data_IF_017396230191
#
_entry.id   IF_017396230191
#
_cell.length_a   1.000
_cell.length_b   1.000
_cell.length_c   1.000
_cell.angle_alpha   90.00
_cell.angle_beta   90.00
_cell.angle_gamma   90.00
#
_symmetry.space_group_name_H-M   'P 1'
#
loop_
_entity.id
_entity.type
_entity.pdbx_description
1 polymer ?
#
# COMPACT_ATOMS: atom_id res chain seq x y z
N UNK A 1 -0.88 7.31 -2.44
CA UNK A 1 -0.13 5.95 -2.47
C UNK A 1 0.07 5.49 -3.85
N UNK A 2 -0.68 5.26 -4.34
CA UNK A 2 -0.54 4.50 -5.84
C UNK A 2 0.39 5.23 -6.82
N UNK A 3 1.24 6.28 -6.96
CA UNK A 3 2.05 6.07 -7.75
C UNK A 3 3.20 6.08 -7.15
N UNK A 4 3.88 6.44 -5.93
CA UNK A 4 5.02 5.92 -5.37
C UNK A 4 5.17 4.87 -5.18
N UNK A 5 3.97 2.88 -5.40
CA UNK A 5 4.15 2.14 -5.37
C UNK A 5 4.09 1.51 -7.06
N UNK A 6 3.42 2.32 -8.17
CA UNK A 6 3.71 2.01 -9.14
C UNK A 6 5.50 2.09 -9.82
N UNK A 7 5.87 3.52 -9.10
CA UNK A 7 7.12 3.56 -9.43
C UNK A 7 8.10 2.05 -8.57
N UNK A 8 8.08 1.72 -7.59
CA UNK A 8 8.25 1.15 -7.28
C UNK A 8 8.36 -0.31 -8.14
N UNK A 9 7.46 -0.36 -8.50
CA UNK A 9 7.06 -2.28 -9.06
C UNK A 9 7.80 -1.86 -10.32
N UNK A 10 8.07 -0.60 -11.17
CA UNK A 10 8.74 -0.61 -12.65
C UNK A 10 9.84 -0.67 -12.38
N UNK A 11 10.35 -0.18 -11.15
CA UNK A 11 11.98 -0.25 -10.59
C UNK A 11 12.04 -2.36 -10.57
N UNK A 12 11.02 -2.48 -9.57
CA UNK A 12 11.34 -4.48 -9.40
C UNK A 12 11.66 -4.89 -10.98
N UNK A 13 10.56 -4.58 -11.77
CA UNK A 13 10.34 -5.49 -13.24
C UNK A 13 11.63 -4.94 -13.83
N UNK A 14 11.92 -3.81 -13.65
CA UNK A 14 13.11 -3.28 -14.69
C UNK A 14 14.51 -3.95 -13.82
N UNK A 15 14.86 -4.20 -12.62
CA UNK A 15 15.84 -4.80 -12.62
C UNK A 15 15.90 -6.43 -12.32
N UNK A 16 14.29 -7.42 -12.08
CA UNK A 16 14.12 -8.56 -12.78
C UNK A 16 15.03 -9.19 -14.14
N UNK A 17 14.47 -8.36 -14.87
CA UNK A 17 14.36 -8.32 -16.46
C UNK A 17 16.06 -8.63 -16.88
N UNK A 18 16.82 -6.76 -15.95
CA UNK A 18 18.86 -6.69 -16.07
C UNK A 18 19.27 -8.13 -15.67
N UNK A 19 18.40 -8.57 -14.29
CA UNK A 19 19.12 -10.23 -13.71
C UNK A 19 18.88 -10.93 -14.80
N UNK A 20 17.95 -11.02 -15.54
CA UNK A 20 17.38 -12.12 -16.25
C UNK A 20 18.33 -12.00 -17.73
N UNK A 21 18.73 -11.32 -17.86
CA UNK A 21 19.79 -10.77 -18.89
C UNK A 21 20.93 -11.31 -18.73
N UNK A 22 21.66 -10.48 -17.77
CA UNK A 22 22.71 -11.34 -17.37
C UNK A 22 22.65 -12.39 -16.99
N UNK A 23 21.82 -13.04 -16.45
CA UNK A 23 21.75 -14.98 -16.05
C UNK A 23 21.90 -15.18 -17.35
N UNK A 24 21.26 -15.45 -18.33
CA UNK A 24 21.30 -15.68 -20.10
C UNK A 24 22.61 -15.23 -20.74
N UNK A 25 23.52 -14.13 -20.34
CA UNK A 25 24.77 -14.17 -20.40
C UNK A 25 25.87 -14.84 -20.04
N UNK A 26 25.82 -15.05 -18.93
CA UNK A 26 26.50 -15.96 -18.01
C UNK A 26 26.57 -17.37 -18.65
N UNK A 27 25.27 -17.47 -18.48
CA UNK A 27 25.08 -19.34 -19.53
C UNK A 27 25.74 -19.18 -20.86
N UNK A 28 25.24 -18.17 -21.72
CA UNK A 28 25.65 -18.11 -23.34
C UNK A 28 27.51 -18.43 -22.97
N UNK A 29 28.14 -17.15 -22.92
CA UNK A 29 29.79 -17.39 -22.20
C UNK A 29 30.22 -18.59 -21.63
N UNK A 30 29.35 -19.62 -20.74
CA UNK A 30 29.86 -20.51 -20.18
C UNK A 30 30.33 -21.55 -21.33
N UNK A 31 29.03 -21.79 -22.22
CA UNK A 31 28.74 -22.95 -23.40
C UNK A 31 29.41 -22.23 -24.54
N UNK A 32 30.61 -21.52 -24.36
CA UNK A 32 31.11 -21.36 -25.59
C UNK A 32 30.20 -20.21 -26.86
N UNK A 33 29.23 -20.24 -26.51
CA UNK A 33 27.86 -19.78 -27.86
C UNK A 33 27.70 -18.15 -27.44
N UNK A 34 28.95 -16.92 -26.95
CA UNK A 34 28.65 -15.73 -27.35
C UNK A 34 30.03 -15.53 -28.17
N UNK A 35 29.60 -14.65 -29.58
CA UNK A 35 30.61 -14.22 -30.16
C UNK A 35 30.59 -12.28 -29.38
N UNK A 36 32.06 -11.46 -29.34
CA UNK A 36 31.89 -10.23 -28.91
C UNK A 36 30.41 -9.06 -29.55
N UNK A 37 29.99 -8.98 -30.32
CA UNK A 37 28.57 -8.66 -31.02
C UNK A 37 28.02 -8.43 -30.45
N UNK A 38 27.76 -9.71 -29.26
CA UNK A 38 26.06 -9.63 -28.51
C UNK A 38 26.48 -8.80 -27.16
N UNK A 39 27.70 -8.81 -26.63
CA UNK A 39 27.84 -7.37 -25.54
C UNK A 39 26.94 -6.43 -25.52
N UNK A 40 27.10 -5.76 -26.69
CA UNK A 40 26.55 -4.52 -27.08
C UNK A 40 25.19 -4.46 -26.99
N UNK A 41 24.42 -5.50 -27.52
CA UNK A 41 22.96 -5.62 -27.26
C UNK A 41 22.82 -5.94 -25.76
N UNK A 42 23.51 -6.26 -25.07
CA UNK A 42 22.42 -6.88 -23.98
C UNK A 42 22.33 -5.51 -23.12
N UNK A 43 23.58 -4.88 -22.71
CA UNK A 43 22.55 -3.67 -21.58
C UNK A 43 22.14 -2.38 -22.67
N UNK A 44 21.17 -2.20 -23.85
CA UNK A 44 20.67 -0.89 -23.84
C UNK A 44 21.36 0.22 -23.24
N UNK A 45 21.88 1.22 -23.94
CA UNK A 45 22.33 2.13 -23.15
C UNK A 45 21.20 2.92 -22.34
N UNK A 46 19.84 3.13 -23.05
CA UNK A 46 18.92 3.25 -22.86
C UNK A 46 17.91 2.93 -21.33
N UNK A 47 18.48 1.47 -21.54
CA UNK A 47 18.01 0.48 -20.17
C UNK A 47 18.23 1.01 -18.70
N UNK A 48 19.94 1.31 -18.55
CA UNK A 48 20.96 1.93 -17.98
C UNK A 48 20.17 3.14 -16.94
N UNK A 49 20.28 3.88 -18.45
CA UNK A 49 19.32 5.86 -18.02
C UNK A 49 18.30 5.44 -17.04
N UNK A 50 17.32 4.65 -17.92
CA UNK A 50 15.84 3.98 -17.57
C UNK A 50 15.57 3.99 -16.01
N UNK A 51 16.49 2.94 -15.94
CA UNK A 51 17.23 2.31 -14.50
C UNK A 51 17.47 3.23 -13.25
N UNK A 52 18.42 3.76 -13.68
CA UNK A 52 19.24 5.36 -13.14
C UNK A 52 18.35 6.07 -12.33
N UNK A 53 17.10 6.71 -14.02
CA UNK A 53 16.28 7.28 -13.37
C UNK A 53 15.68 7.03 -12.27
N UNK A 54 14.95 6.02 -12.38
CA UNK A 54 13.81 4.97 -11.64
C UNK A 54 14.33 5.14 -10.05
N UNK A 55 15.69 4.45 -9.92
CA UNK A 55 16.73 4.48 -8.94
C UNK A 55 16.49 5.52 -7.92
N UNK A 56 16.74 7.11 -8.91
CA UNK A 56 16.88 8.30 -8.56
C UNK A 56 15.30 8.59 -7.63
N UNK A 57 14.27 8.57 -8.58
CA UNK A 57 13.15 8.61 -8.09
C UNK A 57 12.56 8.14 -6.88
N UNK A 58 13.08 7.04 -7.05
CA UNK A 58 12.43 6.14 -5.56
C UNK A 58 13.61 6.32 -4.29
N UNK A 59 14.65 7.05 -4.68
CA UNK A 59 15.71 7.91 -3.66
C UNK A 59 15.03 8.53 -2.97
N UNK A 60 14.69 9.73 -3.84
CA UNK A 60 13.64 10.80 -3.42
C UNK A 60 12.21 10.67 -2.67
N UNK A 61 11.53 9.58 -3.08
CA UNK A 61 10.63 9.73 -2.49
C UNK A 61 10.66 8.41 -0.83
N UNK A 62 11.70 8.14 -0.93
CA UNK A 62 12.68 7.52 0.50
C UNK A 62 12.78 9.03 1.07
N UNK A 63 13.37 9.70 0.88
CA UNK A 63 13.76 10.92 1.50
C UNK A 63 12.66 11.42 2.09
N UNK A 64 11.43 12.12 1.06
CA UNK A 64 10.50 12.79 1.40
C UNK A 64 9.17 11.87 2.64
N UNK A 65 9.95 10.94 2.06
CA UNK A 65 9.16 9.93 3.48
C UNK A 65 9.82 10.23 4.77
N UNK A 66 10.92 9.96 4.55
CA UNK A 66 11.78 10.05 6.18
C UNK A 66 11.77 12.06 6.58
N UNK A 67 11.70 12.93 5.48
CA UNK A 67 11.13 14.39 5.80
C UNK A 67 9.50 14.10 6.47
N UNK A 68 8.86 13.68 5.81
CA UNK A 68 7.47 13.81 6.20
C UNK A 68 6.90 12.59 7.72
N UNK A 69 7.98 11.73 8.00
CA UNK A 69 7.93 10.99 9.36
C UNK A 69 8.72 11.82 10.70
N UNK A 70 10.05 12.69 10.19
CA UNK A 70 10.67 13.94 11.12
C UNK A 70 9.05 14.84 11.59
N UNK A 71 8.59 15.35 10.28
CA UNK A 71 7.45 16.09 10.37
C UNK A 71 6.50 15.67 11.73
N UNK A 72 5.99 14.55 11.35
CA UNK A 72 4.43 14.03 11.88
C UNK A 72 4.95 14.01 13.74
N UNK A 73 6.62 13.34 13.86
CA UNK A 73 6.95 13.17 15.38
C UNK A 73 7.03 14.63 15.98
N UNK A 74 8.18 15.51 14.91
CA UNK A 74 8.16 16.87 15.25
C UNK A 74 6.97 17.93 16.07
N UNK A 75 5.50 17.47 15.40
CA UNK A 75 4.33 17.82 15.10
C UNK A 75 3.78 17.32 16.55
N UNK A 76 4.49 15.87 17.02
CA UNK A 76 3.63 15.62 18.55
C UNK A 76 4.42 16.14 19.69
N UNK A 77 5.48 16.56 19.24
CA UNK A 77 6.29 16.96 20.46
C UNK A 77 6.08 18.26 20.72
N UNK A 78 5.54 19.26 19.81
CA UNK A 78 4.71 20.53 19.80
C UNK A 78 3.27 20.47 20.10
N UNK A 79 2.94 19.28 21.08
CA UNK A 79 1.22 18.67 21.21
C UNK A 79 0.35 19.03 20.06
N UNK A 80 0.86 18.86 18.39
CA UNK A 80 -0.23 18.79 17.40
C UNK A 80 -0.86 17.22 17.18
N UNK A 81 -2.36 17.34 16.82
CA UNK A 81 -2.36 15.96 16.66
C UNK A 81 -2.78 16.38 15.00
N UNK A 82 -1.76 15.17 14.73
CA UNK A 82 -1.83 14.76 13.06
C UNK A 82 -3.16 14.07 12.64
N UNK A 83 -3.82 14.52 11.49
CA UNK A 83 -4.88 13.82 10.69
C UNK A 83 -4.62 13.77 9.10
N UNK A 84 -4.64 12.77 8.87
CA UNK A 84 -4.32 12.59 7.28
C UNK A 84 -5.88 12.71 6.61
N UNK A 85 -6.16 13.72 5.90
CA UNK A 85 -7.72 14.25 5.60
C UNK A 85 -8.24 12.88 4.60
N UNK A 86 -7.32 12.37 3.80
CA UNK A 86 -7.79 11.45 2.53
C UNK A 86 -9.01 10.84 3.27
N UNK A 87 -8.61 9.79 4.54
CA UNK A 87 -9.30 9.12 5.19
C UNK A 87 -10.64 9.62 5.48
N UNK A 88 -11.31 11.19 5.62
CA UNK A 88 -12.04 11.94 5.65
C UNK A 88 -13.30 12.03 4.23
N UNK A 89 -12.94 11.45 3.25
CA UNK A 89 -14.40 11.85 3.06
C UNK A 89 -14.12 13.09 2.23
N UNK A 90 -13.61 13.92 1.90
CA UNK A 90 -13.16 15.51 1.84
C UNK A 90 -13.93 16.01 0.37
N UNK A 91 -14.71 17.01 0.28
CA UNK A 91 -14.90 17.32 -1.08
C UNK A 91 -14.63 18.77 -1.81
N UNK A 92 -14.37 19.62 -2.43
CA UNK A 92 -14.25 20.94 -2.65
C UNK A 92 -15.29 21.74 -1.86
N UNK A 93 -16.67 21.30 -2.29
CA UNK A 93 -17.40 22.11 -1.55
C UNK A 93 -17.32 22.09 -0.30
N UNK A 94 -17.25 21.62 0.60
CA UNK A 94 -17.74 21.18 1.68
C UNK A 94 -16.51 20.65 3.00
N UNK A 95 -15.39 20.75 2.27
CA UNK A 95 -14.17 20.57 3.75
C UNK A 95 -14.67 20.42 4.30
N UNK A 96 -13.84 22.17 4.90
CA UNK A 96 -14.63 22.98 6.14
C UNK A 96 -15.22 22.43 6.74
N UNK A 97 -16.58 22.55 6.09
CA UNK A 97 -17.51 22.10 7.39
C UNK A 97 -17.34 20.84 8.11
N UNK A 98 -17.02 19.86 6.95
CA UNK A 98 -17.00 18.00 7.26
C UNK A 98 -15.64 18.07 8.07
N UNK A 99 -14.37 18.98 7.20
CA UNK A 99 -13.75 18.46 8.75
C UNK A 99 -13.67 19.12 10.29
N UNK A 100 -14.44 20.39 9.83
CA UNK A 100 -14.48 21.05 11.73
C UNK A 100 -15.75 19.84 11.89
N UNK A 101 -16.87 19.57 11.73
CA UNK A 101 -17.69 18.14 11.87
C UNK A 101 -16.76 16.96 11.94
N UNK A 102 -16.35 16.25 11.82
CA UNK A 102 -15.31 15.29 11.83
C UNK A 102 -14.33 14.77 12.94
N UNK A 103 -13.00 16.55 12.82
CA UNK A 103 -12.25 16.55 14.08
C UNK A 103 -13.12 16.99 15.43
N UNK A 104 -14.43 17.01 15.48
CA UNK A 104 -15.27 17.14 16.32
C UNK A 104 -15.04 18.92 16.99
N UNK A 105 -14.83 20.02 16.30
CA UNK A 105 -14.43 21.51 16.30
C UNK A 105 -16.02 21.69 17.17
N UNK A 106 -16.06 22.22 18.42
CA UNK A 106 -17.02 22.35 19.01
C UNK A 106 -16.99 23.64 19.83
N UNK A 107 -15.70 24.25 20.34
CA UNK A 107 -15.29 25.54 20.90
C UNK A 107 -14.08 26.21 20.23
N UNK A 108 -13.86 27.69 20.98
CA UNK A 108 -12.71 28.17 20.10
C UNK A 108 -11.57 27.73 20.62
N UNK A 109 -11.80 26.89 21.49
CA UNK A 109 -10.13 26.10 21.82
C UNK A 109 -9.64 24.71 20.64
N UNK A 110 -10.29 25.06 19.82
CA UNK A 110 -10.12 24.42 18.36
C UNK A 110 -9.33 25.01 17.65
N UNK A 111 -8.06 24.56 16.56
CA UNK A 111 -7.25 25.15 15.71
C UNK A 111 -6.88 23.94 14.85
N UNK A 112 -7.03 24.21 13.60
CA UNK A 112 -6.87 23.10 12.22
C UNK A 112 -5.82 24.16 11.39
N UNK A 113 -4.68 23.25 11.23
CA UNK A 113 -3.48 24.03 10.71
C UNK A 113 -3.49 22.78 9.31
N UNK A 114 -4.28 23.51 7.99
CA UNK A 114 -4.32 22.79 6.75
C UNK A 114 -2.91 23.00 5.81
N UNK A 115 -2.62 22.03 5.26
CA UNK A 115 -1.75 22.23 4.70
C UNK A 115 -1.27 20.99 3.56
N UNK A 116 -0.53 21.00 2.55
CA UNK A 116 -0.38 19.87 1.73
C UNK A 116 1.71 19.87 2.05
N UNK A 117 1.79 18.50 1.17
CA UNK A 117 3.58 18.20 1.07
C UNK A 117 4.28 19.47 -0.05
N UNK A 118 3.79 19.52 -0.88
CA UNK A 118 4.22 20.54 -1.85
C UNK A 118 3.87 21.99 -1.34
N UNK A 119 2.95 22.51 -0.48
CA UNK A 119 2.74 23.42 -0.10
C UNK A 119 3.96 24.13 1.10
N UNK A 120 4.19 22.89 2.16
CA UNK A 120 5.05 22.83 2.72
C UNK A 120 6.66 22.78 1.88
N UNK A 121 6.94 22.34 0.83
CA UNK A 121 7.81 22.63 0.23
C UNK A 121 8.18 23.70 0.01
N UNK A 122 7.20 24.33 -1.27
CA UNK A 122 7.35 25.49 -1.72
C UNK A 122 7.51 26.99 0.00
N UNK A 123 6.40 26.54 0.94
CA UNK A 123 6.35 27.69 1.85
C UNK A 123 6.51 27.42 3.38
N UNK A 124 7.90 26.44 3.31
CA UNK A 124 8.31 25.63 4.95
C UNK A 124 8.49 27.12 5.48
N UNK A 125 8.97 28.68 5.24
CA UNK A 125 9.37 29.32 6.32
C UNK A 125 7.74 29.61 6.84
N UNK A 126 6.88 29.89 6.04
CA UNK A 126 5.27 30.42 6.51
C UNK A 126 5.07 29.04 7.48
N UNK A 127 5.18 27.76 7.22
CA UNK A 127 4.63 26.63 8.11
C UNK A 127 5.39 26.71 9.54
N UNK A 128 6.51 26.98 9.64
CA UNK A 128 7.49 27.01 10.55
C UNK A 128 6.73 27.71 11.63
N UNK A 129 6.38 29.18 10.68
CA UNK A 129 6.54 30.68 11.52
C UNK A 129 4.74 29.96 12.24
N UNK A 130 3.74 29.68 11.51
CA UNK A 130 2.23 29.51 12.01
C UNK A 130 2.56 28.58 12.98
N UNK A 131 3.58 27.03 12.84
CA UNK A 131 3.67 26.11 13.76
C UNK A 131 4.23 26.62 15.14
N UNK A 132 4.78 27.37 15.17
CA UNK A 132 5.60 28.32 16.23
C UNK A 132 4.69 28.89 17.38
N UNK A 133 3.96 30.12 15.99
CA UNK A 133 2.98 30.68 16.95
C UNK A 133 1.53 29.91 17.37
N UNK A 134 1.65 28.56 16.69
CA UNK A 134 0.18 27.70 17.14
C UNK A 134 0.73 27.48 18.53
N UNK A 135 2.28 26.66 18.92
CA UNK A 135 2.77 25.84 20.10
C UNK A 135 2.87 27.02 21.36
N UNK A 136 3.23 28.00 21.16
CA UNK A 136 3.24 29.28 22.00
C UNK A 136 1.87 29.73 22.66
N UNK A 137 1.04 29.41 21.53
CA UNK A 137 -0.58 29.70 21.80
C UNK A 137 -1.04 28.32 23.12
N UNK A 138 -0.49 27.52 22.84
CA UNK A 138 -0.74 25.93 23.14
C UNK A 138 -0.03 26.01 24.71
N UNK A 139 1.19 26.44 24.86
CA UNK A 139 1.50 27.05 26.22
C UNK A 139 0.97 27.94 27.14
N UNK A 140 0.23 28.74 26.40
CA UNK A 140 -0.57 30.18 26.94
C UNK A 140 -2.07 29.83 27.13
N UNK A 141 -2.56 28.78 26.33
CA UNK A 141 -4.02 28.12 26.79
C UNK A 141 -3.21 26.56 26.56
N UNK A 142 -3.82 26.04 27.79
CA UNK A 142 -3.29 24.08 28.21
C UNK A 142 -4.47 24.05 27.25
N UNK A 143 -6.14 24.41 26.99
CA UNK A 143 -7.12 23.63 26.99
C UNK A 143 -7.00 23.67 24.81
N UNK A 144 -6.28 24.56 24.56
CA UNK A 144 -6.23 24.62 23.03
C UNK A 144 -5.44 23.13 22.71
N UNK A 145 -6.55 22.60 21.64
CA UNK A 145 -6.19 21.60 20.21
C UNK A 145 -5.87 22.12 19.08
N UNK A 146 -5.21 21.68 18.98
CA UNK A 146 -4.42 21.92 17.36
C UNK A 146 -4.27 20.36 16.55
N UNK A 147 -5.14 20.71 15.47
CA UNK A 147 -4.75 19.46 14.91
C UNK A 147 -4.03 19.93 13.11
N UNK A 148 -3.06 19.20 12.87
CA UNK A 148 -2.27 19.29 11.46
C UNK A 148 -2.93 18.60 10.73
N UNK A 149 -4.26 19.00 9.58
CA UNK A 149 -4.93 18.50 8.41
C UNK A 149 -4.06 18.21 7.53
N UNK A 150 -3.67 17.07 7.29
CA UNK A 150 -2.77 16.96 5.91
C UNK A 150 -3.89 16.77 4.61
N UNK A 151 -3.67 17.18 3.76
CA UNK A 151 -4.52 17.54 2.04
C UNK A 151 -3.26 16.49 1.28
N UNK A 152 -2.40 16.39 1.46
CA UNK A 152 -1.23 16.04 0.55
C UNK A 152 -1.88 14.65 -0.49
N UNK A 153 -2.95 13.61 0.02
CA UNK A 153 -3.46 12.74 -0.57
C UNK A 153 -4.75 12.90 -0.49
N UNK A 154 -5.55 14.27 -0.41
CA UNK A 154 -7.13 14.70 -0.66
C UNK A 154 -7.17 14.78 -1.98
N UNK A 155 -8.58 14.89 -2.25
CA UNK A 155 -8.71 15.01 -3.46
C UNK A 155 -9.45 16.73 -3.89
N UNK A 156 -9.08 17.46 -2.29
CA UNK A 156 -9.56 18.81 -1.61
C UNK A 156 -7.69 19.53 -2.56
N UNK A 157 -8.02 20.29 -3.35
CA UNK A 157 -6.49 21.16 -3.89
C UNK A 157 -7.01 22.08 -2.76
N UNK A 158 -5.77 22.91 -2.18
CA UNK A 158 -5.70 23.80 -1.42
C UNK A 158 -4.63 24.91 -2.23
N UNK A 159 -4.79 25.97 -1.72
CA UNK A 159 -4.41 27.16 -2.49
C UNK A 159 -3.14 27.60 -1.74
N UNK A 160 -3.17 27.39 -0.60
CA UNK A 160 -1.95 28.10 0.58
C UNK A 160 -2.53 27.23 1.90
N UNK A 161 -1.24 27.58 2.71
CA UNK A 161 -1.08 26.72 4.32
C UNK A 161 -2.42 27.92 4.83
N UNK A 162 -3.22 27.42 5.34
CA UNK A 162 -4.46 27.71 6.27
C UNK A 162 -4.43 27.48 7.83
N UNK A 163 -5.15 28.32 8.60
CA UNK A 163 -5.54 27.91 9.81
C UNK A 163 -7.06 28.08 9.79
N UNK A 164 -7.81 26.99 10.16
CA UNK A 164 -9.42 26.93 10.32
C UNK A 164 -9.60 27.03 11.61
N UNK A 165 -10.17 28.04 12.08
CA UNK A 165 -10.97 28.00 13.75
C UNK A 165 -12.55 28.28 13.58
N UNK A 166 -13.23 28.06 14.61
CA UNK A 166 -14.43 28.14 15.30
C UNK A 166 -15.13 29.84 15.09
N UNK A 167 -14.48 30.39 14.77
CA UNK A 167 -15.37 31.84 14.59
C UNK A 167 -16.17 32.18 13.16
N UNK A 168 -17.48 32.27 14.26
CA UNK A 168 -18.74 32.88 13.84
C UNK A 168 -18.99 33.32 12.22
N UNK A 169 -19.74 32.91 11.59
CA UNK A 169 -20.49 33.57 10.29
C UNK A 169 -19.92 35.10 10.15
N UNK A 170 -19.53 34.92 9.40
CA UNK A 170 -19.16 36.62 8.64
C UNK A 170 -20.30 36.75 7.84
N UNK A 171 -21.48 37.24 8.29
CA UNK A 171 -22.42 38.06 7.73
C UNK A 171 -21.60 38.88 7.34
N UNK A 172 -20.83 38.96 5.68
CA UNK A 172 -20.60 40.08 4.64
C UNK A 172 -20.52 39.53 3.47
N UNK A 173 -21.93 39.33 3.05
CA UNK A 173 -22.17 39.42 1.95
C UNK A 173 -23.22 39.31 1.19
N UNK A 174 -24.00 40.31 0.48
CA UNK A 174 -24.77 40.00 -0.18
C UNK A 174 -26.55 39.99 0.63
N UNK A 175 -27.10 41.51 0.94
CA UNK A 175 -28.33 41.40 1.45
C UNK A 175 -29.07 41.48 -0.53
N UNK A 176 -30.06 40.29 -0.36
CA UNK A 176 -31.35 40.20 -1.29
C UNK A 176 -32.11 39.73 -0.62
N UNK A 177 -33.49 40.55 -0.44
CA UNK A 177 -34.69 39.62 -0.11
C UNK A 177 -35.25 38.48 -0.97
N UNK A 178 -35.92 37.80 -0.16
CA UNK A 178 -36.85 37.19 -0.73
C UNK A 178 -37.26 36.25 -0.15
N UNK A 179 -38.44 36.04 1.28
CA UNK A 179 -39.89 35.54 0.72
C UNK A 179 -40.09 33.95 1.11
N UNK A 180 -40.71 33.86 2.52
CA UNK A 180 -41.46 32.98 3.05
C UNK A 180 -42.18 31.60 1.74
N UNK A 181 -41.91 30.71 2.82
CA UNK A 181 -43.15 29.87 2.27
C UNK A 181 -42.52 28.83 3.28
N UNK A 182 -43.44 28.03 4.75
CA UNK A 182 -44.21 26.99 4.79
C UNK A 182 -44.17 25.80 3.81
N UNK A 183 -44.28 24.37 3.97
CA UNK A 183 -44.97 23.95 5.03
C UNK A 183 -44.50 22.17 5.18
N UNK A 184 -44.56 21.91 6.17
CA UNK A 184 -45.21 20.13 6.22
C UNK A 184 -44.74 19.48 5.89
N UNK A 185 -44.33 18.21 7.09
CA UNK A 185 -44.63 17.10 7.09
C UNK A 185 -43.96 15.46 6.81
N UNK A 186 -43.23 14.98 7.56
CA UNK A 186 -43.69 13.31 7.78
C UNK A 186 -42.65 12.34 6.88
N UNK A 187 -41.85 11.80 7.72
CA UNK A 187 -41.45 10.35 7.92
C UNK A 187 -42.20 9.24 6.37
N UNK A 188 -41.14 8.43 6.35
CA UNK A 188 -41.08 6.74 6.80
C UNK A 188 -39.82 6.01 6.25
N UNK A 189 -39.63 5.47 7.63
CA UNK A 189 -38.62 4.32 7.97
C UNK A 189 -38.95 3.36 6.57
N UNK A 190 -38.20 2.54 6.40
CA UNK A 190 -38.33 1.00 6.08
C UNK A 190 -36.70 0.21 5.98
N UNK A 191 -36.91 -0.07 7.15
CA UNK A 191 -35.70 -1.52 6.98
C UNK A 191 -36.04 -2.76 6.20
N UNK A 192 -35.10 -3.23 5.50
CA UNK A 192 -35.16 -5.03 5.52
C UNK A 192 -33.58 -5.25 5.53
N UNK A 193 -32.82 -5.66 6.88
CA UNK A 193 -32.17 -6.53 7.28
C UNK A 193 -32.79 -7.68 6.73
N UNK A 194 -31.97 -8.66 5.70
CA UNK A 194 -32.98 -10.10 5.55
C UNK A 194 -31.62 -10.93 6.45
N UNK A 195 -31.72 -11.65 7.56
CA UNK A 195 -30.77 -12.77 8.33
C UNK A 195 -30.83 -13.88 7.61
N UNK A 196 -29.77 -14.72 7.80
CA UNK A 196 -29.42 -15.98 7.53
C UNK A 196 -29.39 -16.50 8.51
N UNK A 197 -30.11 -18.08 8.48
CA UNK A 197 -30.80 -19.14 9.42
C UNK A 197 -29.12 -19.42 10.14
N UNK A 198 -29.45 -19.97 11.50
CA UNK A 198 -28.73 -20.37 12.65
C UNK A 198 -28.94 -21.87 12.52
N UNK A 199 -28.24 -22.97 12.44
CA UNK A 199 -28.33 -23.48 13.65
C UNK A 199 -26.68 -24.15 13.92
N UNK A 200 -26.25 -25.13 14.99
CA UNK A 200 -25.01 -25.81 15.43
C UNK A 200 -24.61 -27.07 15.11
N UNK A 201 -23.35 -26.94 14.52
CA UNK A 201 -22.72 -28.10 14.30
C UNK A 201 -20.90 -28.07 14.90
N UNK A 202 -20.97 -28.09 15.98
CA UNK A 202 -19.49 -28.00 16.22
C UNK A 202 -18.73 -29.32 15.31
N UNK A 203 -17.92 -28.96 14.64
CA UNK A 203 -17.17 -29.36 14.01
C UNK A 203 -16.07 -28.13 13.36
N UNK A 204 -14.94 -27.83 14.70
CA UNK A 204 -14.42 -26.48 14.10
C UNK A 204 -13.46 -26.92 12.75
N UNK A 205 -14.07 -27.14 12.04
CA UNK A 205 -13.39 -27.10 10.60
C UNK A 205 -13.19 -25.88 9.71
N UNK A 206 -12.06 -25.44 9.73
CA UNK A 206 -11.68 -24.62 9.08
C UNK A 206 -11.28 -24.42 7.81
N UNK A 207 -12.31 -24.07 6.92
CA UNK A 207 -12.17 -23.83 5.73
C UNK A 207 -11.51 -22.71 5.17
N UNK A 208 -10.37 -23.22 4.46
CA UNK A 208 -8.88 -21.72 3.91
C UNK A 208 -9.56 -21.86 2.45
N UNK A 209 -9.64 -20.50 1.83
CA UNK A 209 -9.51 -20.81 0.33
C UNK A 209 -8.01 -20.11 0.08
N UNK A 210 -7.23 -20.93 -0.90
CA UNK A 210 -6.02 -19.96 -1.37
C UNK A 210 -6.59 -19.46 -3.28
N UNK A 211 -6.32 -18.28 -2.91
CA UNK A 211 -6.82 -17.61 -4.25
C UNK A 211 -5.20 -17.32 -4.89
N UNK A 212 -4.71 -17.24 -5.92
CA UNK A 212 -3.72 -16.67 -6.64
C UNK A 212 -3.55 -17.44 -8.45
N UNK A 213 -2.81 -16.46 -9.07
CA UNK A 213 -3.00 -16.29 -10.45
C UNK A 213 -2.14 -18.45 -10.45
N UNK A 214 -2.07 -19.15 -11.59
CA UNK A 214 -1.95 -20.12 -12.29
C UNK A 214 -0.75 -20.16 -12.09
N UNK A 215 0.23 -20.83 -11.24
CA UNK A 215 1.99 -20.97 -11.27
C UNK A 215 2.51 -20.36 -10.14
N UNK A 216 1.37 -19.97 -9.48
CA UNK A 216 2.02 -18.71 -8.05
C UNK A 216 2.66 -19.57 -6.94
N UNK A 217 2.44 -20.99 -7.24
CA UNK A 217 3.01 -21.87 -6.13
C UNK A 217 1.50 -22.04 -4.85
N UNK A 218 0.69 -22.24 -5.45
CA UNK A 218 -0.63 -22.69 -4.46
C UNK A 218 -0.24 -23.96 -3.79
N UNK A 219 -0.49 -25.28 -4.80
CA UNK A 219 -0.08 -26.43 -4.76
C UNK A 219 1.30 -26.79 -3.66
N UNK A 220 2.13 -26.26 -3.77
CA UNK A 220 3.44 -25.93 -3.47
C UNK A 220 3.24 -25.75 -1.61
N UNK A 221 2.15 -24.36 -1.70
CA UNK A 221 2.27 -23.97 -0.09
C UNK A 221 1.65 -25.19 0.55
N UNK A 222 0.36 -25.86 -0.03
CA UNK A 222 -0.54 -27.12 0.67
C UNK A 222 0.33 -27.94 1.34
N UNK A 223 1.66 -28.57 0.23
CA UNK A 223 2.15 -29.52 0.80
C UNK A 223 2.92 -28.94 1.96
N UNK A 224 3.83 -27.90 1.78
CA UNK A 224 4.78 -26.74 3.04
C UNK A 224 3.77 -26.30 4.39
N UNK A 225 2.63 -26.18 4.39
CA UNK A 225 1.93 -26.37 5.22
C UNK A 225 1.60 -27.84 6.01
N UNK A 226 1.14 -28.27 5.16
CA UNK A 226 1.19 -29.71 5.86
C UNK A 226 2.10 -30.36 6.82
N UNK A 227 3.48 -30.19 5.71
CA UNK A 227 4.84 -30.18 6.65
C UNK A 227 5.23 -29.54 8.15
N UNK A 228 4.74 -28.35 7.66
CA UNK A 228 4.88 -27.43 8.93
C UNK A 228 3.98 -28.18 9.88
N UNK A 229 2.65 -28.20 9.92
CA UNK A 229 2.17 -28.49 10.91
C UNK A 229 2.60 -30.12 11.45
N UNK A 230 2.74 -30.98 10.67
CA UNK A 230 3.15 -32.37 10.90
C UNK A 230 4.40 -32.08 11.66
N UNK A 231 5.50 -31.63 11.61
CA UNK A 231 6.88 -31.61 11.63
C UNK A 231 7.16 -29.69 12.86
N UNK A 232 7.37 -30.68 13.96
CA UNK A 232 7.90 -29.85 15.11
C UNK A 232 8.79 -28.99 15.04
N UNK A 233 9.93 -29.33 14.48
CA UNK A 233 11.50 -28.94 14.24
C UNK A 233 11.70 -28.48 12.73
N UNK A 234 12.35 -27.98 11.84
CA UNK A 234 12.99 -27.81 10.66
C UNK A 234 13.62 -28.98 10.36
N UNK A 235 14.64 -29.54 11.49
CA UNK A 235 15.69 -30.69 11.67
C UNK A 235 14.64 -31.59 11.46
N UNK A 236 14.01 -32.16 12.03
CA UNK A 236 12.91 -33.07 11.87
C UNK A 236 12.49 -33.33 10.44
N UNK A 237 11.61 -32.32 10.16
CA UNK A 237 11.36 -31.89 8.45
C UNK A 237 12.20 -32.77 7.95
N UNK A 238 13.73 -32.19 7.68
CA UNK A 238 14.70 -32.68 7.07
C UNK A 238 15.03 -33.90 7.11
N UNK A 239 15.06 -34.61 8.20
CA UNK A 239 15.34 -35.48 8.10
C UNK A 239 14.41 -36.80 8.29
N UNK A 240 13.18 -36.65 7.98
CA UNK A 240 11.80 -37.39 7.63
C UNK A 240 11.45 -37.08 6.00
N UNK A 241 10.59 -38.21 5.81
CA UNK A 241 10.40 -37.71 4.16
C UNK A 241 8.82 -36.93 4.17
N UNK A 242 9.05 -35.99 3.76
CA UNK A 242 8.14 -35.08 3.79
C UNK A 242 6.71 -35.37 3.02
N UNK A 243 5.57 -35.29 3.89
CA UNK A 243 4.11 -35.26 3.58
C UNK A 243 3.78 -34.62 2.04
N UNK A 244 3.04 -35.45 1.01
CA UNK A 244 2.88 -34.89 -0.08
C UNK A 244 1.35 -35.20 -0.49
N UNK A 245 0.66 -34.21 -0.13
CA UNK A 245 -0.78 -34.46 -0.75
C UNK A 245 -1.20 -34.38 -1.77
N UNK A 246 -0.29 -33.34 -2.85
CA UNK A 246 -0.35 -32.59 -4.00
C UNK A 246 0.83 -33.16 -5.13
N UNK A 247 1.17 -34.03 -5.83
CA UNK A 247 2.13 -33.96 -6.72
C UNK A 247 2.41 -32.25 -7.29
N UNK A 248 3.85 -32.57 -7.02
CA UNK A 248 4.55 -31.02 -7.57
C UNK A 248 5.75 -31.51 -8.01
N UNK A 249 5.67 -30.54 -9.63
CA UNK A 249 7.00 -30.86 -10.85
C UNK A 249 7.43 -29.39 -10.77
N UNK A 250 8.76 -28.65 -10.50
CA UNK A 250 9.26 -27.50 -10.73
C UNK A 250 10.68 -27.42 -10.53
N UNK A 251 11.26 -26.39 -11.65
CA UNK A 251 12.42 -26.40 -11.60
C UNK A 251 13.27 -24.92 -10.90
N UNK A 252 14.18 -25.71 -10.06
CA UNK A 252 14.91 -24.92 -9.15
C UNK A 252 16.33 -24.88 -8.93
N UNK A 253 17.25 -23.96 -9.36
CA UNK A 253 18.09 -23.61 -9.65
C UNK A 253 18.97 -23.64 -8.34
N UNK A 254 20.31 -24.45 -8.67
CA UNK A 254 21.42 -25.35 -7.04
C UNK A 254 22.95 -24.50 -7.58
N UNK A 255 23.41 -23.79 -6.35
CA UNK A 255 24.78 -24.08 -6.73
C UNK A 255 25.34 -22.71 -7.52
N UNK A 256 26.00 -22.06 -6.88
CA UNK A 256 27.35 -21.12 -7.96
C UNK A 256 27.03 -21.25 -9.36
N UNK A 257 26.64 -22.47 -9.88
CA UNK A 257 27.19 -22.76 -11.16
C UNK A 257 25.68 -22.80 -11.74
N UNK A 258 24.89 -22.26 -11.18
CA UNK A 258 23.30 -22.33 -11.64
C UNK A 258 22.82 -23.37 -12.58
N UNK A 259 22.82 -24.83 -11.76
CA UNK A 259 22.33 -25.88 -12.41
C UNK A 259 20.77 -25.71 -12.20
N UNK A 260 19.40 -26.32 -13.29
CA UNK A 260 18.56 -26.30 -12.76
C UNK A 260 18.17 -27.95 -12.98
N UNK A 261 17.35 -27.79 -12.15
CA UNK A 261 17.06 -29.62 -11.57
C UNK A 261 15.62 -29.10 -11.25
N UNK A 262 15.38 -30.36 -11.81
CA UNK A 262 13.92 -30.99 -12.34
C UNK A 262 13.86 -30.99 -10.35
N UNK A 263 12.48 -30.40 -10.21
CA UNK A 263 12.47 -31.31 -8.77
C UNK A 263 11.13 -31.78 -9.29
N UNK A 264 10.61 -33.18 -8.41
CA UNK A 264 9.49 -34.18 -8.70
C UNK A 264 8.91 -34.51 -7.04
N UNK A 265 8.25 -34.15 -6.58
CA UNK A 265 7.58 -34.94 -5.43
C UNK A 265 6.50 -35.28 -5.97
N UNK A 266 6.01 -36.22 -4.96
CA UNK A 266 4.39 -37.10 -4.61
C UNK A 266 4.38 -37.97 -5.86
N UNK A 267 3.35 -39.13 -5.88
CA UNK A 267 2.98 -39.99 -6.98
C UNK A 267 2.01 -39.37 -8.43
N UNK A 268 3.15 -39.62 -9.41
CA UNK A 268 2.44 -38.83 -10.50
C UNK A 268 1.24 -39.72 -11.11
N UNK A 269 1.63 -40.78 -10.79
CA UNK A 269 0.39 -41.96 -11.44
C UNK A 269 -0.87 -41.98 -11.33
N UNK A 270 -1.18 -41.05 -10.20
CA UNK A 270 -2.54 -40.92 -9.72
C UNK A 270 -3.42 -40.15 -9.67
N UNK A 271 -2.75 -38.90 -10.26
CA UNK A 271 -3.00 -37.28 -10.40
C UNK A 271 -3.44 -37.20 -11.61
N UNK A 272 -4.68 -37.69 -12.45
CA UNK A 272 -5.53 -37.43 -13.55
C UNK A 272 -5.48 -35.86 -13.73
N UNK A 273 -5.20 -34.72 -12.96
CA UNK A 273 -6.01 -33.17 -12.67
C UNK A 273 -4.60 -32.50 -12.85
N UNK A 274 -3.13 -32.81 -12.84
CA UNK A 274 -2.26 -32.37 -12.82
C UNK A 274 -1.29 -32.50 -14.08
N UNK A 275 -0.84 -31.04 -14.81
CA UNK A 275 0.58 -31.60 -15.88
C UNK A 275 1.79 -31.29 -15.50
N UNK A 276 2.36 -32.23 -15.45
CA UNK A 276 3.46 -32.84 -15.24
C UNK A 276 4.74 -32.60 -16.33
N UNK A 277 4.12 -32.79 -17.69
CA UNK A 277 5.26 -32.47 -19.15
C UNK A 277 5.47 -31.14 -19.02
N UNK A 278 4.97 -29.89 -18.36
CA UNK A 278 5.26 -28.56 -18.76
C UNK A 278 5.51 -28.44 -17.14
N UNK A 279 7.11 -28.34 -16.39
CA UNK A 279 7.53 -27.85 -15.47
C UNK A 279 7.29 -26.11 -15.09
N UNK A 280 6.56 -26.22 -14.02
CA UNK A 280 6.25 -24.80 -13.59
C UNK A 280 4.98 -23.93 -13.81
N UNK A 281 4.38 -24.58 -14.77
CA UNK A 281 3.25 -24.48 -15.10
C UNK A 281 2.05 -25.24 -13.85
N UNK A 282 0.74 -24.53 -13.35
CA UNK A 282 0.35 -24.96 -12.37
C UNK A 282 -1.19 -25.25 -13.52
N UNK A 283 -1.86 -26.44 -13.52
CA UNK A 283 -3.38 -26.74 -14.45
C UNK A 283 -4.11 -27.11 -13.36
N UNK A 284 -4.62 -26.40 -12.48
CA UNK A 284 -6.15 -26.52 -12.33
C UNK A 284 -7.18 -25.90 -13.26
N UNK A 285 -7.71 -26.92 -14.42
CA UNK A 285 -8.55 -26.84 -14.81
C UNK A 285 -9.88 -26.84 -14.16
N UNK A 286 -10.60 -25.71 -15.33
CA UNK A 286 -12.10 -25.41 -14.62
C UNK A 286 -13.16 -26.76 -15.01
#
# INVERSE_FOLDING_TARGET
MHKKQRQWLILSEMHDDIIYRLRRLIIDLRKNRTTVSKRDQLFHHVDHVKFEKSAQILQENLNDFKNKEKLIVGLRDQHFEYCNTAQLNLTKYNYEKTLKCKLKMKDRNNKILSTTDTLNKKNGSKLNLLRNQLAKECEINQNLYITYADFSYSTVELNDIEILTTSQTNNNKKSHLQKSSSTVTKNKTSTSQQSLPSSPITNDNINILLLGETGVGKSTFINAFVNYLKFKTFEQAQSNTPIVLIPVSFLMTVGDDFQERLIKFGDFDSSNNEDFDHPGESVTQH
#
